data_IF_452888230014
#
_entry.id   IF_452888230014
#
_cell.length_a   1.000
_cell.length_b   1.000
_cell.length_c   1.000
_cell.angle_alpha   90.00
_cell.angle_beta   90.00
_cell.angle_gamma   90.00
#
_symmetry.space_group_name_H-M   'P 1'
#
loop_
_entity.id
_entity.type
_entity.pdbx_description
1 polymer ?
#
# COMPACT_ATOMS: atom_id res chain seq x y z
N UNK A 1 -9.48 -22.09 20.99
CA UNK A 1 -9.51 -21.09 20.20
C UNK A 1 -10.63 -20.53 19.99
N UNK A 2 -12.29 -20.66 20.38
CA UNK A 2 -13.01 -19.88 20.08
C UNK A 2 -13.08 -18.72 20.39
N UNK A 3 -12.63 -18.25 21.97
CA UNK A 3 -12.49 -16.91 22.31
C UNK A 3 -11.95 -15.60 21.48
N UNK A 4 -11.55 -15.77 20.28
CA UNK A 4 -10.95 -14.83 19.38
C UNK A 4 -11.92 -15.05 17.94
N UNK A 5 -12.81 -15.95 18.31
CA UNK A 5 -13.95 -16.04 16.77
C UNK A 5 -14.41 -15.15 16.61
N UNK A 6 -15.06 -14.53 17.78
CA UNK A 6 -16.07 -13.65 17.65
C UNK A 6 -15.46 -11.74 17.97
N UNK A 7 -14.17 -11.76 17.37
CA UNK A 7 -13.22 -10.25 17.84
C UNK A 7 -13.87 -9.36 16.50
N UNK A 8 -14.16 -8.37 16.56
CA UNK A 8 -14.53 -7.36 15.77
C UNK A 8 -13.29 -6.89 15.17
N UNK A 9 -12.45 -7.23 14.00
CA UNK A 9 -10.93 -7.06 13.70
C UNK A 9 -11.15 -6.08 12.65
N UNK A 10 -10.36 -4.98 13.25
CA UNK A 10 -9.92 -3.76 12.37
C UNK A 10 -8.52 -3.78 11.86
N UNK A 11 -8.30 -3.90 10.92
CA UNK A 11 -7.29 -3.91 9.69
C UNK A 11 -6.79 -2.50 10.20
N UNK A 12 -5.57 -2.64 10.82
CA UNK A 12 -4.90 -1.48 11.22
C UNK A 12 -3.88 -0.67 10.07
N UNK A 13 -3.48 -1.40 8.91
CA UNK A 13 -2.47 -0.81 8.00
C UNK A 13 -3.05 -1.40 6.23
N UNK A 14 -3.43 -0.58 6.09
CA UNK A 14 -3.45 -1.16 4.03
C UNK A 14 -2.85 -0.78 2.93
N UNK A 15 -3.00 -0.67 1.67
CA UNK A 15 -2.37 -0.01 0.50
C UNK A 15 -3.90 -0.76 -0.32
N UNK A 16 -5.05 -0.73 0.15
CA UNK A 16 -6.11 -1.13 -0.93
C UNK A 16 -6.43 0.43 -1.83
N UNK A 17 -6.54 0.34 -3.04
CA UNK A 17 -6.89 1.56 -3.66
C UNK A 17 -8.34 1.17 -3.64
N UNK A 18 -9.02 2.04 -3.68
CA UNK A 18 -10.35 2.31 -4.69
C UNK A 18 -11.04 1.31 -5.15
N UNK A 19 -12.01 0.80 -4.60
CA UNK A 19 -12.90 -0.66 -5.41
C UNK A 19 -12.69 -0.47 -6.99
N UNK A 20 -13.02 0.60 -7.63
CA UNK A 20 -13.48 0.90 -9.11
C UNK A 20 -11.89 0.70 -9.55
N UNK A 21 -10.66 0.87 -9.11
CA UNK A 21 -9.72 1.04 -9.82
C UNK A 21 -9.24 -0.43 -9.39
N UNK A 22 -9.10 -0.98 -8.47
CA UNK A 22 -9.41 -2.48 -8.20
C UNK A 22 -9.61 -3.63 -9.10
N UNK A 23 -11.16 -3.30 -9.83
CA UNK A 23 -11.78 -3.83 -10.52
C UNK A 23 -11.43 -3.61 -11.99
N UNK A 24 -10.85 -2.60 -12.31
CA UNK A 24 -10.82 -1.97 -13.48
C UNK A 24 -9.28 -2.35 -13.82
N UNK A 25 -8.56 -3.52 -12.73
CA UNK A 25 -7.02 -3.76 -13.06
C UNK A 25 -7.05 -5.25 -14.04
N UNK A 26 -6.70 -5.49 -14.90
CA UNK A 26 -6.81 -7.05 -15.13
C UNK A 26 -5.85 -8.13 -14.56
N UNK A 27 -6.56 -8.85 -13.96
CA UNK A 27 -5.82 -9.56 -13.26
C UNK A 27 -5.92 -11.21 -13.95
N UNK A 28 -5.23 -11.81 -13.09
CA UNK A 28 -5.17 -13.17 -13.95
C UNK A 28 -4.18 -13.87 -12.47
N UNK A 29 -4.31 -15.45 -11.91
CA UNK A 29 -3.67 -15.84 -10.59
C UNK A 29 -2.22 -15.94 -10.08
N UNK A 30 -1.62 -14.94 -11.01
CA UNK A 30 -0.05 -14.39 -10.59
C UNK A 30 -0.55 -12.46 -9.82
N UNK A 31 -1.76 -12.48 -9.72
CA UNK A 31 -2.23 -11.19 -8.94
C UNK A 31 -1.88 -11.41 -7.67
N UNK A 32 -2.32 -12.84 -7.23
CA UNK A 32 -1.82 -13.26 -5.90
C UNK A 32 -0.26 -13.53 -5.40
N UNK A 33 0.16 -13.49 -6.32
CA UNK A 33 1.68 -13.73 -6.36
C UNK A 33 3.00 -12.83 -6.67
N UNK A 34 2.47 -11.38 -6.28
CA UNK A 34 3.46 -10.00 -6.43
C UNK A 34 3.63 -9.62 -5.46
N UNK A 35 4.44 -8.77 -5.59
CA UNK A 35 5.25 -7.82 -4.23
C UNK A 35 6.02 -8.34 -3.32
N UNK A 36 5.05 -9.24 -1.71
CA UNK A 36 5.95 -9.66 -1.20
C UNK A 36 6.67 -10.94 -1.56
N UNK A 37 5.78 -11.92 -2.01
CA UNK A 37 6.72 -12.79 -2.99
C UNK A 37 7.24 -12.83 -4.00
N UNK A 38 7.58 -11.42 -4.33
CA UNK A 38 9.35 -10.99 -4.82
C UNK A 38 10.12 -11.99 -4.35
N UNK A 39 10.50 -11.61 -3.15
CA UNK A 39 11.48 -11.93 -2.35
C UNK A 39 11.72 -13.55 -2.16
N UNK A 40 10.65 -14.08 -1.88
CA UNK A 40 11.00 -15.47 -1.64
C UNK A 40 11.02 -16.12 -2.90
N UNK A 41 10.33 -15.26 -4.11
CA UNK A 41 11.19 -16.33 -5.71
C UNK A 41 12.66 -15.64 -5.54
N UNK A 42 12.95 -14.82 -5.53
CA UNK A 42 14.35 -14.30 -5.98
C UNK A 42 15.34 -14.99 -5.27
N UNK A 43 15.23 -15.19 -3.89
CA UNK A 43 16.00 -15.59 -2.80
C UNK A 43 15.98 -17.42 -3.22
N UNK A 44 15.15 -17.77 -4.02
CA UNK A 44 14.43 -19.25 -4.43
C UNK A 44 15.55 -19.49 -5.58
N UNK A 45 15.90 -18.46 -6.24
CA UNK A 45 16.58 -18.33 -7.37
C UNK A 45 15.89 -17.92 -8.85
N UNK A 46 14.71 -17.36 -8.79
CA UNK A 46 14.35 -16.79 -9.62
C UNK A 46 15.61 -15.41 -10.41
N UNK A 47 15.49 -15.30 -11.36
CA UNK A 47 16.12 -13.69 -11.78
C UNK A 47 15.32 -12.63 -11.56
N UNK A 48 16.04 -11.47 -11.27
CA UNK A 48 15.14 -10.31 -11.82
C UNK A 48 14.27 -9.95 -12.76
N UNK A 49 15.22 -9.65 -13.97
CA UNK A 49 14.26 -9.84 -15.19
C UNK A 49 13.73 -11.16 -15.90
N UNK A 50 13.63 -12.76 -15.19
CA UNK A 50 12.12 -13.15 -14.91
C UNK A 50 10.88 -13.15 -14.47
N UNK A 51 11.42 -12.73 -12.87
CA UNK A 51 10.60 -12.21 -12.33
C UNK A 51 9.50 -10.61 -12.68
N UNK A 52 10.10 -10.18 -13.54
CA UNK A 52 9.53 -8.94 -13.85
C UNK A 52 8.45 -9.49 -15.36
N UNK A 53 9.13 -10.61 -15.79
CA UNK A 53 7.85 -11.59 -17.06
C UNK A 53 7.31 -11.88 -16.27
N UNK A 54 7.54 -12.69 -15.04
CA UNK A 54 6.00 -13.36 -14.53
C UNK A 54 5.04 -12.52 -13.70
N UNK A 55 5.28 -11.17 -13.67
CA UNK A 55 4.47 -10.52 -13.18
C UNK A 55 3.54 -9.35 -14.14
N UNK A 56 4.62 -9.68 -15.41
CA UNK A 56 3.80 -8.30 -16.76
C UNK A 56 2.78 -9.50 -17.27
N UNK A 57 1.33 -8.82 -16.79
CA UNK A 57 0.09 -9.07 -17.18
C UNK A 57 -0.24 -9.31 -18.78
N UNK A 58 0.90 -8.53 -19.55
CA UNK A 58 0.66 -8.82 -21.05
C UNK A 58 1.41 -9.75 -21.46
N UNK A 59 2.27 -10.44 -21.59
CA UNK A 59 2.75 -11.74 -21.71
C UNK A 59 2.03 -13.17 -21.54
N UNK A 60 2.28 -14.05 -22.04
CA UNK A 60 0.82 -15.39 -22.09
C UNK A 60 1.21 -16.09 -21.05
N UNK A 61 -0.25 -16.55 -20.37
CA UNK A 61 0.59 -17.18 -18.98
C UNK A 61 1.06 -18.34 -18.65
N UNK A 62 0.84 -18.71 -19.74
CA UNK A 62 1.84 -20.41 -19.91
C UNK A 62 3.02 -19.97 -19.90
N UNK A 63 3.66 -19.17 -20.69
CA UNK A 63 4.81 -18.44 -20.47
C UNK A 63 5.48 -17.79 -19.12
N UNK A 64 4.61 -17.39 -18.13
CA UNK A 64 4.59 -16.53 -16.71
C UNK A 64 4.62 -18.06 -16.02
N UNK A 65 3.81 -19.03 -16.73
CA UNK A 65 3.73 -20.78 -15.76
C UNK A 65 5.13 -21.00 -15.89
N UNK A 66 5.25 -21.16 -17.21
CA UNK A 66 6.95 -21.89 -17.35
C UNK A 66 7.91 -21.19 -16.49
N UNK A 67 8.40 -19.62 -16.15
CA UNK A 67 9.41 -19.24 -15.03
C UNK A 67 8.56 -19.59 -14.03
N UNK A 68 7.80 -19.40 -13.50
CA UNK A 68 7.45 -19.49 -12.11
C UNK A 68 6.98 -20.75 -11.39
N UNK A 69 6.74 -22.03 -12.12
CA UNK A 69 6.41 -23.05 -11.83
C UNK A 69 7.23 -24.09 -10.21
N UNK A 70 9.04 -23.76 -11.53
CA UNK A 70 9.73 -24.36 -10.39
C UNK A 70 10.34 -23.87 -8.94
N UNK A 71 10.30 -22.80 -9.25
CA UNK A 71 10.77 -21.87 -7.73
C UNK A 71 9.45 -21.58 -6.84
N UNK A 72 8.13 -21.81 -7.04
CA UNK A 72 6.90 -22.29 -6.66
C UNK A 72 7.54 -23.48 -5.41
N UNK A 73 7.76 -24.29 -6.11
CA UNK A 73 7.55 -25.72 -5.66
C UNK A 73 8.76 -25.58 -4.34
N UNK A 74 9.17 -24.78 -4.55
CA UNK A 74 10.06 -24.61 -3.01
C UNK A 74 9.55 -23.43 -1.87
N UNK A 75 9.08 -22.31 -2.69
CA UNK A 75 8.50 -21.10 -2.44
C UNK A 75 7.39 -21.31 -1.75
N UNK A 76 7.02 -22.16 -1.65
CA UNK A 76 5.31 -22.31 -1.30
C UNK A 76 4.98 -22.70 0.18
N UNK A 77 5.58 -23.17 0.83
CA UNK A 77 5.97 -22.84 2.52
C UNK A 77 6.50 -21.63 3.03
N UNK A 78 6.68 -20.60 2.74
CA UNK A 78 7.01 -19.29 3.10
C UNK A 78 6.04 -19.07 3.48
N UNK A 79 6.05 -17.37 4.27
CA UNK A 79 4.50 -16.99 5.03
C UNK A 79 4.13 -16.25 3.93
N UNK A 80 4.33 -15.62 2.77
CA UNK A 80 3.59 -14.53 1.40
C UNK A 80 2.91 -15.78 0.98
N UNK A 81 3.55 -17.18 0.72
CA UNK A 81 3.17 -17.80 -0.47
C UNK A 81 2.21 -18.55 0.36
N UNK A 82 2.35 -18.99 1.86
CA UNK A 82 1.22 -19.72 2.93
C UNK A 82 0.07 -18.34 2.38
N UNK A 83 -0.13 -16.97 2.76
CA UNK A 83 -1.24 -16.62 2.43
C UNK A 83 -1.82 -16.16 1.25
N UNK A 84 -1.09 -16.49 -0.01
CA UNK A 84 -1.51 -16.25 -1.19
C UNK A 84 -2.72 -18.19 -1.51
N UNK A 85 -1.84 -18.84 -0.59
CA UNK A 85 -2.60 -20.43 -0.84
C UNK A 85 -3.94 -20.20 -0.09
N UNK A 86 -3.84 -19.38 1.36
CA UNK A 86 -5.06 -19.62 2.12
C UNK A 86 -6.13 -18.92 1.12
N UNK A 87 -5.40 -17.91 0.40
CA UNK A 87 -6.72 -17.24 -0.60
C UNK A 87 -7.14 -18.05 -1.81
N UNK A 88 -6.01 -19.24 -2.39
CA UNK A 88 -6.52 -20.15 -3.49
C UNK A 88 -7.69 -21.50 -3.01
N UNK A 89 -7.54 -21.36 -1.55
CA UNK A 89 -8.06 -22.49 -1.14
C UNK A 89 -9.56 -21.81 -1.00
N UNK A 90 -9.70 -20.49 -0.30
CA UNK A 90 -11.04 -20.31 0.25
C UNK A 90 -11.93 -19.60 -0.71
N UNK A 91 -10.86 -19.51 -1.51
CA UNK A 91 -12.27 -18.44 -2.86
C UNK A 91 -11.93 -18.40 -4.06
N UNK A 92 -10.97 -20.02 -4.49
CA UNK A 92 -10.92 -20.48 -5.46
C UNK A 92 -11.01 -22.01 -6.30
N UNK A 93 -11.13 -22.74 -4.44
CA UNK A 93 -11.46 -23.70 -4.16
C UNK A 93 -10.57 -24.92 -4.48
N UNK A 94 -9.07 -24.31 -4.77
CA UNK A 94 -7.77 -25.15 -5.16
C UNK A 94 -7.24 -25.37 -4.16
N UNK A 95 -6.08 -26.10 -3.73
CA UNK A 95 -5.61 -26.82 -2.54
C UNK A 95 -3.62 -25.92 -2.79
N UNK A 96 -3.76 -26.08 -4.46
CA UNK A 96 -2.22 -25.74 -4.89
C UNK A 96 -2.48 -25.49 -6.28
N UNK A 97 -1.39 -24.88 -6.66
CA UNK A 97 -1.10 -24.73 -8.43
C UNK A 97 -0.52 -25.42 -8.76
N UNK A 98 -0.88 -26.32 -10.18
CA UNK A 98 -0.21 -27.53 -10.87
C UNK A 98 -0.77 -26.86 -11.83
N UNK A 99 0.50 -27.75 -13.46
CA UNK A 99 -0.01 -27.56 -14.54
C UNK A 99 -1.37 -27.64 -15.21
N UNK A 100 -2.23 -28.47 -14.47
CA UNK A 100 -3.62 -28.83 -14.91
C UNK A 100 -4.35 -27.54 -14.55
N UNK A 101 -4.44 -26.75 -13.47
CA UNK A 101 -5.35 -25.68 -12.83
C UNK A 101 -5.18 -23.90 -13.39
N UNK A 102 -3.95 -23.87 -13.58
CA UNK A 102 -3.32 -22.40 -13.31
C UNK A 102 -4.44 -21.58 -14.14
N UNK A 103 -4.58 -22.22 -15.46
CA UNK A 103 -5.29 -21.50 -16.16
C UNK A 103 -6.89 -20.99 -15.81
N UNK A 104 -7.38 -22.32 -15.18
CA UNK A 104 -8.65 -22.71 -14.76
C UNK A 104 -8.85 -21.20 -13.35
N UNK A 105 -8.18 -21.36 -12.80
CA UNK A 105 -7.76 -20.67 -11.17
C UNK A 105 -7.82 -19.00 -11.69
N UNK A 106 -6.85 -18.86 -12.73
CA UNK A 106 -6.62 -17.23 -13.79
C UNK A 106 -8.35 -17.30 -13.96
N UNK A 107 -8.62 -17.77 -14.48
CA UNK A 107 -10.27 -17.69 -15.19
C UNK A 107 -11.36 -17.20 -13.84
N UNK A 108 -11.30 -17.97 -12.85
CA UNK A 108 -12.17 -17.62 -11.74
C UNK A 108 -11.59 -16.42 -10.49
N UNK A 109 -10.39 -15.57 -11.01
CA UNK A 109 -9.63 -14.74 -10.39
C UNK A 109 -10.42 -13.84 -11.08
N UNK A 110 -10.42 -13.91 -12.74
CA UNK A 110 -11.28 -12.52 -13.38
C UNK A 110 -12.25 -12.36 -13.15
N UNK A 111 -13.18 -13.54 -12.90
CA UNK A 111 -14.39 -13.63 -12.82
C UNK A 111 -15.30 -13.13 -11.74
N UNK A 112 -14.17 -13.17 -10.47
CA UNK A 112 -14.29 -12.74 -9.15
C UNK A 112 -14.21 -11.15 -9.33
N UNK A 113 -13.13 -10.66 -10.06
CA UNK A 113 -12.70 -9.19 -10.12
C UNK A 113 -13.75 -8.26 -10.37
N UNK A 114 -15.32 -7.90 -9.67
CA UNK A 114 -16.15 -7.49 -10.13
C UNK A 114 -16.57 -6.36 -8.87
N UNK A 115 -17.51 -5.25 -8.74
CA UNK A 115 -17.61 -4.23 -7.69
C UNK A 115 -18.01 -5.59 -6.78
N UNK A 116 -18.43 -4.95 -5.44
CA UNK A 116 -18.64 -5.61 -4.06
C UNK A 116 -17.17 -6.51 -3.80
N UNK A 117 -16.37 -6.69 -4.42
CA UNK A 117 -15.02 -7.63 -3.82
C UNK A 117 -14.65 -7.30 -2.95
N UNK A 118 -14.68 -6.44 -2.67
CA UNK A 118 -14.06 -5.86 -0.77
C UNK A 118 -14.77 -5.79 0.18
N UNK A 119 -16.05 -6.45 0.14
CA UNK A 119 -17.18 -6.51 0.88
C UNK A 119 -17.19 -8.11 1.15
N UNK A 120 -17.53 -8.81 -0.12
CA UNK A 120 -17.35 -10.33 -0.18
C UNK A 120 -15.87 -11.00 0.53
N UNK A 121 -14.80 -10.22 0.63
CA UNK A 121 -12.96 -10.93 0.73
C UNK A 121 -13.44 -10.03 2.11
N UNK A 122 -13.43 -8.91 2.32
CA UNK A 122 -12.94 -8.45 3.71
C UNK A 122 -13.83 -8.07 5.22
N UNK A 123 -15.08 -8.15 4.59
CA UNK A 123 -16.27 -7.94 5.38
C UNK A 123 -16.78 -9.71 6.05
N UNK A 124 -17.60 -10.05 4.68
CA UNK A 124 -17.70 -10.94 4.54
C UNK A 124 -17.07 -12.57 4.62
N UNK A 125 -16.03 -12.45 4.42
CA UNK A 125 -15.33 -13.57 4.79
C UNK A 125 -14.37 -13.19 5.52
N UNK A 126 -13.88 -12.29 5.77
CA UNK A 126 -12.52 -12.08 6.98
C UNK A 126 -13.04 -11.24 8.58
N UNK A 127 -14.37 -10.63 7.93
CA UNK A 127 -15.23 -10.33 9.06
C UNK A 127 -14.51 -9.35 10.13
N UNK A 128 -13.90 -8.20 9.14
CA UNK A 128 -13.38 -6.94 9.07
C UNK A 128 -14.31 -5.95 9.04
N UNK A 129 -13.95 -5.15 10.35
CA UNK A 129 -15.15 -3.98 10.23
C UNK A 129 -14.40 -2.55 9.55
N UNK A 130 -13.67 -2.39 9.72
CA UNK A 130 -13.10 -1.49 8.71
C UNK A 130 -11.44 -1.63 8.49
N UNK A 131 -10.78 -0.96 7.21
CA UNK A 131 -9.63 -1.08 7.07
C UNK A 131 -9.18 0.15 7.02
N UNK A 132 -8.04 0.46 7.29
CA UNK A 132 -7.45 1.59 7.72
C UNK A 132 -5.93 1.99 6.15
N UNK A 133 -6.47 2.37 5.33
CA UNK A 133 -5.96 2.70 4.17
C UNK A 133 -4.77 4.14 3.88
N UNK A 134 -3.48 3.70 3.02
CA UNK A 134 -2.95 4.81 3.54
C UNK A 134 -2.25 4.95 1.82
N UNK A 135 -3.35 5.19 1.01
CA UNK A 135 -3.39 5.62 -0.90
C UNK A 135 -3.67 6.80 -1.02
N UNK A 136 -4.00 7.77 0.27
CA UNK A 136 -4.45 9.16 0.10
C UNK A 136 -5.93 9.05 0.05
N UNK A 137 -6.53 9.99 -0.75
CA UNK A 137 -8.20 10.41 -0.88
C UNK A 137 -9.03 8.42 -1.37
N UNK A 138 -10.24 8.29 -0.56
CA UNK A 138 -11.06 7.55 -0.37
C UNK A 138 -12.18 7.98 -1.03
N UNK A 139 -12.74 8.02 -2.17
CA UNK A 139 -14.05 8.25 -2.39
C UNK A 139 -15.19 7.77 -1.63
N UNK A 140 -16.55 8.85 -0.83
CA UNK A 140 -17.19 8.20 -0.31
C UNK A 140 -18.01 6.84 -0.06
N UNK A 141 -18.39 6.30 -1.42
CA UNK A 141 -19.00 5.30 -1.60
C UNK A 141 -17.79 3.99 -1.04
N UNK A 142 -17.00 4.30 -0.56
CA UNK A 142 -15.71 3.30 -0.29
C UNK A 142 -15.59 3.29 1.44
N UNK A 143 -16.17 4.67 1.60
CA UNK A 143 -15.46 4.83 2.63
C UNK A 143 -16.04 3.98 4.45
N UNK A 144 -17.44 3.32 4.53
CA UNK A 144 -17.75 2.30 4.81
C UNK A 144 -16.83 1.43 5.70
N UNK A 145 -16.23 0.52 4.67
CA UNK A 145 -15.03 -0.05 4.71
C UNK A 145 -13.66 0.48 4.77
N UNK A 146 -13.24 1.29 3.65
CA UNK A 146 -11.62 1.98 3.36
C UNK A 146 -11.81 3.50 4.47
N UNK A 147 -10.98 3.18 5.65
CA UNK A 147 -10.74 4.17 6.02
C UNK A 147 -9.67 4.80 6.23
N UNK A 148 -9.38 6.47 5.42
CA UNK A 148 -8.28 7.46 5.24
C UNK A 148 -6.78 7.32 6.45
N UNK A 149 -5.88 7.16 6.02
CA UNK A 149 -4.99 7.22 6.90
C UNK A 149 -3.69 7.68 5.91
N UNK A 150 -3.24 8.91 6.31
CA UNK A 150 -2.56 9.89 5.28
C UNK A 150 -0.97 9.75 5.89
N UNK A 151 0.10 9.62 4.72
CA UNK A 151 1.40 9.49 5.55
C UNK A 151 1.83 11.20 6.07
N UNK A 152 2.50 11.26 6.98
CA UNK A 152 3.32 12.57 7.72
C UNK A 152 4.28 13.24 6.81
N UNK A 153 5.08 12.04 5.85
CA UNK A 153 5.73 13.06 4.75
C UNK A 153 5.13 13.97 4.15
N UNK A 154 4.02 14.07 3.79
CA UNK A 154 3.63 15.11 3.67
C UNK A 154 3.60 16.37 3.60
N UNK A 155 3.60 16.54 5.28
CA UNK A 155 3.91 17.72 5.96
C UNK A 155 5.05 17.85 6.45
N UNK A 156 6.27 16.54 6.53
CA UNK A 156 7.49 16.90 7.31
C UNK A 156 8.86 16.67 6.26
N UNK A 157 8.35 16.07 4.80
CA UNK A 157 9.56 16.04 4.41
C UNK A 157 9.74 16.81 2.94
N UNK A 158 9.70 17.90 3.03
CA UNK A 158 10.26 19.38 2.75
C UNK A 158 11.21 19.84 2.84
N UNK A 159 11.82 20.44 1.48
CA UNK A 159 13.10 20.49 1.21
C UNK A 159 13.18 21.83 0.49
N UNK A 160 12.02 22.16 0.15
CA UNK A 160 11.75 23.36 -0.59
C UNK A 160 10.24 24.06 -0.68
N UNK A 161 10.25 25.43 -0.82
CA UNK A 161 8.63 25.83 -0.75
C UNK A 161 7.77 24.64 -1.58
N UNK A 162 8.33 24.36 -3.31
CA UNK A 162 7.72 23.78 -4.38
C UNK A 162 7.91 22.55 -4.17
N UNK A 163 8.34 21.55 -3.25
CA UNK A 163 7.61 20.31 -2.80
C UNK A 163 6.43 19.98 -1.86
N UNK A 164 5.50 21.54 -1.87
CA UNK A 164 3.97 20.97 -1.08
C UNK A 164 3.73 20.70 -2.54
N UNK A 165 3.84 21.75 -3.79
CA UNK A 165 3.00 21.69 -5.23
C UNK A 165 3.48 20.25 -5.94
N UNK A 166 4.55 20.07 -5.56
CA UNK A 166 5.00 18.54 -6.03
C UNK A 166 3.46 17.61 -5.36
N UNK A 167 3.31 18.05 -3.85
CA UNK A 167 2.56 17.04 -2.95
C UNK A 167 1.10 17.38 -3.61
N UNK A 168 0.85 18.08 -4.15
CA UNK A 168 -0.90 18.79 -4.65
C UNK A 168 -1.09 19.42 -2.93
N UNK A 169 -0.26 20.15 -2.08
CA UNK A 169 -0.70 20.66 -0.87
C UNK A 169 0.07 21.98 -0.96
N UNK A 170 -0.92 23.39 -1.10
CA UNK A 170 -1.54 24.70 -1.13
C UNK A 170 -1.39 25.51 -0.18
N UNK A 171 0.10 25.93 0.62
CA UNK A 171 -0.32 27.14 1.69
C UNK A 171 -1.62 28.28 1.28
N UNK A 172 -2.39 28.72 2.30
CA UNK A 172 -3.52 29.39 2.14
C UNK A 172 -2.65 31.18 1.94
N UNK A 173 -1.41 31.04 2.71
CA UNK A 173 -0.89 32.46 3.47
C UNK A 173 0.82 32.33 2.96
N UNK A 174 1.25 33.04 2.06
CA UNK A 174 2.73 33.07 2.26
C UNK A 174 3.68 32.52 3.39
N UNK A 175 4.23 31.37 3.66
CA UNK A 175 4.75 30.58 4.30
C UNK A 175 6.14 31.44 4.49
N UNK A 176 6.71 32.45 5.45
CA UNK A 176 7.94 33.15 5.97
C UNK A 176 8.50 32.32 6.53
N UNK A 177 8.62 31.91 7.80
CA UNK A 177 8.82 31.02 8.62
C UNK A 177 8.53 30.37 9.53
N UNK A 178 9.32 29.19 9.98
CA UNK A 178 8.59 28.44 10.64
C UNK A 178 7.36 28.41 11.34
N UNK A 179 7.32 29.24 12.33
CA UNK A 179 5.87 29.50 12.62
C UNK A 179 4.33 29.66 11.71
N UNK A 180 4.35 30.32 10.52
CA UNK A 180 3.69 30.11 9.34
C UNK A 180 3.69 28.48 8.90
N UNK A 181 4.55 27.65 8.56
CA UNK A 181 4.84 26.35 8.52
C UNK A 181 4.00 25.42 9.31
N UNK A 182 4.25 25.36 10.26
CA UNK A 182 3.51 25.12 11.86
C UNK A 182 1.96 25.00 11.47
N UNK A 183 1.67 26.78 11.66
CA UNK A 183 0.51 26.98 11.47
C UNK A 183 -0.22 26.65 10.64
N UNK A 184 0.42 26.70 9.34
CA UNK A 184 -0.60 25.60 7.96
C UNK A 184 -0.54 24.15 8.09
N UNK A 185 0.70 23.31 8.44
CA UNK A 185 0.29 22.09 8.74
C UNK A 185 -0.97 21.64 9.58
N UNK A 186 -1.03 22.87 11.05
CA UNK A 186 -2.03 22.40 11.41
C UNK A 186 -3.58 22.56 11.22
N UNK A 187 -3.74 23.67 9.85
CA UNK A 187 -4.86 24.03 8.95
C UNK A 187 -5.19 22.60 8.53
N UNK A 188 -4.10 22.19 7.41
CA UNK A 188 -4.12 20.76 6.67
C UNK A 188 -4.51 19.60 7.51
N UNK A 189 -3.99 19.29 8.95
CA UNK A 189 -4.53 17.62 9.73
C UNK A 189 -5.98 18.09 9.72
N UNK A 190 -6.33 19.63 10.52
CA UNK A 190 -8.07 19.60 10.55
C UNK A 190 -9.00 19.68 9.55
N UNK A 191 -8.04 20.28 8.14
CA UNK A 191 -8.69 20.08 6.78
C UNK A 191 -8.88 18.42 6.42
N UNK A 192 -7.74 17.96 7.18
CA UNK A 192 -7.92 16.11 6.31
C UNK A 192 -8.73 15.73 7.48
N UNK A 193 -9.22 15.73 8.69
CA UNK A 193 -9.99 15.56 9.81
C UNK A 193 -11.08 16.00 9.37
N UNK A 194 -11.63 17.06 8.79
CA UNK A 194 -13.10 17.31 8.02
C UNK A 194 -13.46 16.11 6.71
N UNK A 195 -12.41 15.63 6.05
CA UNK A 195 -12.38 15.36 4.69
C UNK A 195 -12.32 13.44 5.51
N UNK A 196 -12.47 13.48 6.63
CA UNK A 196 -12.46 12.00 7.11
C UNK A 196 -11.37 11.67 7.34
N UNK A 197 -10.16 11.68 7.24
CA UNK A 197 -8.42 11.09 7.44
C UNK A 197 -8.94 11.21 9.14
N UNK A 198 -8.32 9.72 9.65
CA UNK A 198 -8.71 9.57 11.33
C UNK A 198 -6.95 8.90 11.92
N UNK A 199 -6.08 9.41 10.97
CA UNK A 199 -4.50 9.23 11.43
C UNK A 199 -3.59 9.11 10.24
N UNK A 200 -2.38 9.73 11.00
CA UNK A 200 -1.49 10.09 10.25
C UNK A 200 -0.13 8.57 10.27
N UNK A 201 0.04 8.32 9.18
CA UNK A 201 1.66 7.18 9.33
C UNK A 201 2.59 8.10 9.69
N UNK A 202 3.76 7.95 10.04
CA UNK A 202 5.13 8.12 10.25
C UNK A 202 5.64 7.20 10.72
N UNK A 203 7.07 6.82 9.69
CA UNK A 203 7.80 6.46 10.23
C UNK A 203 8.40 6.26 11.40
N UNK A 204 8.37 5.14 12.13
CA UNK A 204 9.38 4.90 13.44
C UNK A 204 10.66 5.77 13.40
N UNK A 205 11.05 6.57 13.92
CA UNK A 205 12.37 7.38 13.64
C UNK A 205 12.66 7.92 14.83
N UNK A 206 14.00 7.98 15.51
CA UNK A 206 14.10 8.79 16.20
C UNK A 206 14.09 10.19 16.07
N UNK A 207 13.17 10.73 16.75
CA UNK A 207 13.09 12.70 16.92
C UNK A 207 13.94 13.07 17.57
N UNK A 208 14.92 13.75 17.49
CA UNK A 208 15.62 14.42 18.46
C UNK A 208 15.02 15.70 18.56
N UNK A 209 15.23 16.08 19.83
CA UNK A 209 14.67 17.74 20.84
C UNK A 209 15.56 18.64 20.23
N UNK A 210 15.13 19.50 19.19
CA UNK A 210 15.52 20.60 19.18
C UNK A 210 15.34 22.22 19.60
N UNK A 211 16.01 23.23 19.57
CA UNK A 211 15.27 24.18 20.65
C UNK A 211 15.05 24.72 19.39
N UNK A 212 14.30 25.82 19.85
CA UNK A 212 12.86 26.15 18.42
C UNK A 212 13.93 27.02 18.19
N UNK A 213 14.76 27.98 18.48
CA UNK A 213 16.09 28.70 17.79
C UNK A 213 16.56 27.65 16.67
N UNK A 214 17.34 26.86 16.85
CA UNK A 214 17.68 25.98 15.85
C UNK A 214 17.18 25.35 14.82
N UNK A 215 15.40 25.07 14.90
CA UNK A 215 14.46 24.77 14.26
C UNK A 215 14.44 26.14 12.73
N UNK A 216 14.49 26.85 13.57
CA UNK A 216 14.10 28.49 12.77
C UNK A 216 15.29 28.45 12.03
N UNK A 217 16.33 28.42 12.17
CA UNK A 217 17.42 28.57 11.64
C UNK A 217 17.29 27.45 10.30
N UNK A 218 16.97 26.36 10.98
CA UNK A 218 17.22 25.15 9.73
C UNK A 218 15.78 25.50 9.06
N UNK A 219 14.89 26.14 9.27
CA UNK A 219 13.84 26.24 8.24
C UNK A 219 14.26 27.60 7.23
N UNK A 220 14.86 28.49 8.11
CA UNK A 220 15.35 29.65 7.12
C UNK A 220 16.39 29.32 5.81
N UNK A 221 17.17 28.27 6.29
CA UNK A 221 18.13 27.94 5.30
C UNK A 221 17.04 26.78 4.38
N UNK A 222 16.16 26.44 4.54
CA UNK A 222 15.31 25.41 3.57
C UNK A 222 14.86 26.15 3.11
N UNK A 223 13.93 27.91 3.33
CA UNK A 223 13.38 28.29 2.35
C UNK A 223 14.68 28.93 1.28
N UNK A 224 15.66 29.44 1.76
CA UNK A 224 16.82 29.94 0.75
C UNK A 224 17.24 28.80 0.13
N UNK A 225 16.81 27.61 0.05
CA UNK A 225 17.22 26.44 -0.43
C UNK A 225 18.77 25.97 -0.27
N UNK A 226 19.21 26.30 0.84
CA UNK A 226 20.80 25.41 1.09
C UNK A 226 20.68 24.33 1.87
N UNK A 227 19.53 23.64 2.62
CA UNK A 227 19.24 22.15 2.23
C UNK A 227 19.13 21.18 1.23
N UNK A 228 20.15 20.43 1.19
CA UNK A 228 20.07 19.36 0.32
C UNK A 228 19.08 18.04 0.57
N UNK A 229 18.23 17.69 -0.32
CA UNK A 229 17.46 16.34 -0.12
C UNK A 229 18.52 14.94 0.59
N UNK A 230 18.28 14.48 1.97
CA UNK A 230 18.90 13.51 2.12
C UNK A 230 18.60 12.24 1.29
N UNK A 231 20.00 11.59 0.53
CA UNK A 231 20.04 10.47 0.38
C UNK A 231 18.63 9.71 0.56
N UNK A 232 18.03 9.10 -0.31
CA UNK A 232 17.61 7.89 0.68
C UNK A 232 17.92 7.24 1.29
N UNK A 233 17.53 6.64 2.15
CA UNK A 233 18.10 5.46 3.22
C UNK A 233 18.23 4.28 2.22
N UNK A 234 17.76 3.98 1.25
CA UNK A 234 17.33 2.59 0.17
C UNK A 234 18.06 2.91 -1.37
N UNK A 235 18.59 3.66 -1.47
CA UNK A 235 19.63 4.17 -1.94
C UNK A 235 21.41 3.09 -1.97
#
# INVERSE_FOLDING_TARGET
>A
MSEFEDFTIIDAHEHLPPERERVSRRVDVFTMFTHYTSTDLITAGVSREDYEKIIDPKRPLEERWRLFKPYYKVARYTSYFRAARIALREFYGVEDLTDENYLEVSRRVKEANKPGIYKRVLRDKCRIKVVLTQIGRIPEEDRELLVPILPMWLLTDVFKPSDLEAKGLKPRIDVSNLGDYVAYMKEQVERWRREGVVGLKFLARRVEEVSQEKAERLFDRLLEGELMEPKPLWD
#
